data_IF_009912955082
#
_entry.id   IF_009912955082
#
_cell.length_a   1.000
_cell.length_b   1.000
_cell.length_c   1.000
_cell.angle_alpha   90.00
_cell.angle_beta   90.00
_cell.angle_gamma   90.00
#
_symmetry.space_group_name_H-M   'P 1'
#
loop_
_entity.id
_entity.type
_entity.pdbx_description
1 polymer ?
#
# COMPACT_ATOMS: atom_id res chain seq x y z
N UNK A 1 -4.24 3.17 20.84
CA UNK A 1 -5.72 3.57 19.82
C UNK A 1 -5.69 2.44 18.76
N UNK A 2 -6.92 2.33 18.66
CA UNK A 2 -7.67 1.16 18.06
C UNK A 2 -7.73 1.26 16.12
N UNK A 3 -7.41 0.25 15.94
CA UNK A 3 -6.96 -0.43 14.37
C UNK A 3 -8.16 0.05 13.63
N UNK A 4 -9.10 -0.51 14.57
CA UNK A 4 -10.16 -0.16 13.88
C UNK A 4 -10.86 1.52 13.86
N UNK A 5 -10.73 2.62 14.42
CA UNK A 5 -10.41 4.28 13.92
C UNK A 5 -9.48 4.19 13.01
N UNK A 6 -8.07 3.66 12.98
CA UNK A 6 -7.86 4.06 11.21
C UNK A 6 -7.98 3.55 10.04
N UNK A 7 -8.98 2.68 9.95
CA UNK A 7 -9.82 2.24 8.83
C UNK A 7 -10.92 3.09 8.45
N UNK A 8 -11.75 3.68 9.41
CA UNK A 8 -12.84 4.52 9.49
C UNK A 8 -12.09 5.86 8.91
N UNK A 9 -11.30 6.58 9.15
CA UNK A 9 -10.91 7.51 9.06
C UNK A 9 -10.37 8.13 7.37
N UNK A 10 -9.94 6.71 6.70
CA UNK A 10 -9.87 6.66 5.35
C UNK A 10 -10.81 7.58 4.09
N UNK A 11 -12.11 7.45 4.54
CA UNK A 11 -13.09 7.41 3.60
C UNK A 11 -13.11 9.22 3.89
N UNK A 12 -13.38 10.03 4.52
CA UNK A 12 -13.57 11.57 4.60
C UNK A 12 -12.33 11.99 3.92
N UNK A 13 -10.94 11.21 3.61
CA UNK A 13 -10.30 12.27 3.32
C UNK A 13 -10.11 11.37 1.81
N UNK A 14 -10.74 10.50 0.66
CA UNK A 14 -9.97 9.95 -0.27
C UNK A 14 -10.07 10.48 -1.32
N UNK A 15 -10.13 11.60 -1.65
CA UNK A 15 -10.06 12.41 -2.88
C UNK A 15 -8.42 13.03 -2.64
N UNK A 16 -8.03 13.55 -1.51
CA UNK A 16 -6.72 14.07 -1.49
C UNK A 16 -5.68 12.54 -1.16
N UNK A 17 -6.39 11.72 -0.76
CA UNK A 17 -5.48 10.52 -0.59
C UNK A 17 -5.09 9.66 -2.11
N UNK A 18 -6.20 10.16 -2.95
CA UNK A 18 -6.33 9.71 -4.44
C UNK A 18 -4.95 10.62 -5.35
N UNK A 19 -5.26 12.22 -4.54
CA UNK A 19 -4.25 12.97 -5.45
C UNK A 19 -2.37 12.71 -4.99
N UNK A 20 -2.50 12.23 -3.70
CA UNK A 20 -0.84 12.10 -3.02
C UNK A 20 -0.63 11.32 -3.01
N UNK A 21 -0.76 9.94 -3.21
CA UNK A 21 -0.48 8.69 -3.34
C UNK A 21 0.47 8.15 -4.06
N UNK A 22 1.67 7.55 -3.54
CA UNK A 22 2.93 7.32 -4.74
C UNK A 22 2.10 5.83 -5.79
N UNK A 23 2.39 6.23 -7.16
CA UNK A 23 2.04 4.86 -7.81
C UNK A 23 3.06 3.71 -7.41
N UNK A 24 2.85 2.31 -7.63
CA UNK A 24 3.44 1.26 -7.85
C UNK A 24 4.48 0.95 -9.29
N UNK A 25 5.63 0.46 -8.59
CA UNK A 25 6.61 -0.05 -9.75
C UNK A 25 6.43 -0.72 -10.24
N UNK A 26 5.82 -0.42 -11.69
CA UNK A 26 5.67 -1.59 -12.79
C UNK A 26 6.43 -2.55 -12.73
N UNK A 27 7.63 -2.62 -12.08
CA UNK A 27 8.73 -3.69 -12.27
C UNK A 27 8.31 -4.84 -11.32
N UNK A 28 7.56 -4.27 -9.86
CA UNK A 28 7.64 -4.92 -8.48
C UNK A 28 5.87 -5.65 -8.62
N UNK A 29 5.30 -5.06 -9.65
CA UNK A 29 3.51 -5.95 -10.39
C UNK A 29 4.04 -6.53 -11.25
N UNK A 30 4.69 -6.70 -11.94
CA UNK A 30 5.31 -7.97 -13.20
C UNK A 30 5.81 -8.71 -12.76
N UNK A 31 6.92 -8.55 -11.23
CA UNK A 31 7.48 -9.98 -10.54
C UNK A 31 6.92 -10.36 -9.69
N UNK A 32 5.49 -9.78 -9.12
CA UNK A 32 4.50 -10.41 -8.11
C UNK A 32 3.61 -11.53 -9.20
N UNK A 33 3.33 -11.00 -10.37
CA UNK A 33 2.52 -11.83 -11.09
C UNK A 33 3.48 -12.56 -11.73
N UNK A 34 4.74 -12.52 -12.19
CA UNK A 34 5.30 -13.87 -13.23
C UNK A 34 5.09 -15.36 -13.06
N UNK A 35 4.67 -15.73 -11.51
CA UNK A 35 4.61 -17.02 -11.26
C UNK A 35 3.03 -17.49 -11.82
N UNK A 36 2.12 -16.31 -11.98
CA UNK A 36 0.74 -16.66 -11.90
C UNK A 36 0.34 -17.88 -13.27
N UNK A 37 -0.73 -18.72 -13.15
CA UNK A 37 -1.03 -19.34 -14.31
C UNK A 37 -1.74 -18.52 -15.31
N UNK A 38 -2.23 -17.37 -14.86
CA UNK A 38 -2.58 -16.21 -15.90
C UNK A 38 -2.44 -15.21 -15.60
N UNK A 39 -3.25 -14.00 -16.03
CA UNK A 39 -3.11 -12.82 -15.88
C UNK A 39 -4.96 -12.17 -15.25
N UNK A 40 -5.46 -12.91 -14.71
CA UNK A 40 -7.12 -12.41 -14.44
C UNK A 40 -6.55 -12.12 -12.52
N UNK A 41 -6.50 -10.89 -12.27
CA UNK A 41 -5.88 -10.64 -10.86
C UNK A 41 -6.86 -9.88 -10.05
N UNK A 42 -7.16 -10.31 -9.06
CA UNK A 42 -8.27 -9.25 -7.99
C UNK A 42 -7.34 -8.65 -6.85
N UNK A 43 -7.21 -6.93 -7.13
CA UNK A 43 -6.89 -6.28 -6.49
C UNK A 43 -8.08 -6.26 -5.02
N UNK A 44 -7.27 -6.42 -4.03
CA UNK A 44 -7.95 -6.71 -2.75
C UNK A 44 -8.13 -5.72 -1.52
N UNK A 45 -8.58 -4.96 -1.11
CA UNK A 45 -8.51 -3.71 -0.43
C UNK A 45 -7.31 -2.48 -1.47
N UNK A 46 -8.39 -2.59 -2.69
CA UNK A 46 -7.92 -1.50 -3.53
C UNK A 46 -7.89 -0.38 -3.68
N UNK A 47 -8.25 0.08 -2.60
CA UNK A 47 -8.50 1.91 -1.94
C UNK A 47 -9.46 2.45 -3.05
N UNK A 48 -8.69 3.45 -3.49
CA UNK A 48 -8.94 4.40 -4.55
C UNK A 48 -8.36 3.51 -5.79
N UNK A 49 -7.81 2.57 -6.21
CA UNK A 49 -7.59 2.10 -7.17
C UNK A 49 -5.73 2.38 -7.77
N UNK A 50 -5.11 2.91 -7.25
CA UNK A 50 -3.89 3.10 -7.08
C UNK A 50 -3.06 1.61 -7.98
N UNK A 51 -3.41 0.99 -7.33
CA UNK A 51 -2.83 -0.54 -7.74
C UNK A 51 -3.76 -1.42 -8.57
N UNK A 52 -4.90 -1.15 -9.25
CA UNK A 52 -5.49 -1.58 -10.31
C UNK A 52 -5.56 -0.81 -11.10
N UNK A 53 -4.90 0.93 -11.24
CA UNK A 53 -4.12 1.14 -12.52
C UNK A 53 -3.27 0.63 -12.58
N UNK A 54 -2.19 -0.04 -12.11
CA UNK A 54 -1.00 0.01 -12.33
C UNK A 54 -1.01 -1.69 -13.07
N UNK A 55 -2.00 -2.48 -12.62
CA UNK A 55 -2.24 -3.83 -12.97
C UNK A 55 -2.97 -3.34 -14.53
N UNK A 56 -3.48 -2.43 -14.38
CA UNK A 56 -4.13 -2.48 -15.71
C UNK A 56 -3.07 -2.56 -17.37
N UNK A 57 -1.78 -1.39 -16.73
CA UNK A 57 -0.87 -1.48 -17.22
C UNK A 57 0.11 -1.97 -17.64
N UNK A 58 -0.04 -2.90 -16.66
CA UNK A 58 1.12 -4.50 -17.41
C UNK A 58 0.43 -4.70 -17.88
N UNK A 59 -1.00 -5.38 -18.41
CA UNK A 59 -1.71 -5.90 -18.96
C UNK A 59 -2.64 -6.99 -18.27
N UNK A 60 -2.88 -6.97 -16.20
CA UNK A 60 -3.82 -7.74 -16.06
C UNK A 60 -5.29 -7.69 -16.50
N UNK A 61 -5.86 -8.32 -16.52
CA UNK A 61 -7.53 -8.51 -16.52
C UNK A 61 -7.89 -8.28 -14.30
N UNK A 62 -8.30 -7.30 -14.19
CA UNK A 62 -8.20 -6.82 -12.95
C UNK A 62 -10.02 -7.01 -12.67
N UNK A 63 -10.43 -7.43 -11.35
CA UNK A 63 -11.08 -7.73 -10.65
C UNK A 63 -10.39 -6.99 -9.46
N UNK A 64 -11.41 -5.35 -8.43
CA UNK A 64 -11.10 -5.29 -7.53
C UNK A 64 -12.36 -4.90 -6.14
N UNK A 65 -11.82 -5.43 -5.26
CA UNK A 65 -12.71 -5.67 -4.25
C UNK A 65 -12.29 -4.49 -3.26
N UNK A 66 -13.44 -3.49 -2.72
CA UNK A 66 -12.81 -2.77 -1.25
C UNK A 66 -13.63 -2.44 -0.19
N UNK A 67 -13.88 -2.57 0.55
CA UNK A 67 -14.93 -2.52 2.03
C UNK A 67 -15.59 -1.09 2.15
N UNK A 68 -14.98 -0.07 1.62
CA UNK A 68 -15.24 1.35 1.94
C UNK A 68 -15.88 1.83 0.85
N UNK A 69 -16.83 2.63 0.71
CA UNK A 69 -18.17 2.99 0.32
C UNK A 69 -17.34 4.10 -0.94
N UNK A 70 -16.80 4.85 -0.03
CA UNK A 70 -15.89 6.62 -0.66
C UNK A 70 -15.04 5.78 -1.35
N UNK A 71 -14.27 4.88 -0.87
CA UNK A 71 -13.13 4.49 -1.61
C UNK A 71 -13.63 3.71 -3.04
N UNK A 72 -14.17 2.98 -3.38
CA UNK A 72 -14.75 2.33 -4.07
C UNK A 72 -15.42 2.96 -4.70
N UNK A 73 -16.12 4.20 -4.68
CA UNK A 73 -16.96 5.06 -5.80
C UNK A 73 -15.39 6.27 -6.04
N UNK A 74 -14.20 6.55 -5.54
CA UNK A 74 -13.08 6.86 -6.38
C UNK A 74 -12.74 6.27 -7.25
N UNK A 75 -12.56 5.14 -7.19
CA UNK A 75 -11.73 3.48 -7.43
C UNK A 75 -12.83 3.76 -9.46
N UNK A 76 -13.99 3.61 -8.76
CA UNK A 76 -14.70 4.03 -10.06
C UNK A 76 -14.76 4.75 -10.83
N UNK A 77 -14.63 6.17 -10.48
CA UNK A 77 -13.98 6.73 -11.00
C UNK A 77 -13.03 7.38 -11.79
N UNK A 78 -11.69 6.54 -10.90
CA UNK A 78 -10.55 6.71 -11.36
C UNK A 78 -10.32 5.40 -12.37
N UNK A 79 -11.02 4.54 -12.70
CA UNK A 79 -10.99 3.30 -13.70
C UNK A 79 -11.87 2.96 -13.45
N UNK A 80 -12.55 3.49 -14.20
CA UNK A 80 -14.12 2.93 -14.97
C UNK A 80 -14.27 1.79 -15.75
N UNK A 81 -12.72 1.20 -16.45
CA UNK A 81 -12.74 0.10 -16.96
C UNK A 81 -12.37 -1.18 -16.04
N UNK A 82 -12.51 -0.96 -14.62
CA UNK A 82 -12.01 -1.83 -13.85
C UNK A 82 -13.19 -2.26 -12.92
N UNK A 83 -13.52 -3.63 -13.07
CA UNK A 83 -14.81 -3.95 -12.62
C UNK A 83 -14.44 -4.16 -10.99
N UNK A 84 -15.72 -3.22 -10.26
CA UNK A 84 -15.33 -3.05 -8.91
C UNK A 84 -16.54 -3.65 -8.04
N UNK A 85 -16.14 -4.24 -6.74
CA UNK A 85 -17.49 -4.93 -6.27
C UNK A 85 -17.06 -4.54 -4.50
N UNK A 86 -17.89 -4.01 -4.00
CA UNK A 86 -18.29 -3.98 -2.26
C UNK A 86 -17.64 -5.64 -1.81
N UNK A 87 -16.94 -5.19 -0.69
CA UNK A 87 -16.27 -6.89 0.03
C UNK A 87 -15.38 -6.39 0.53
N UNK A 88 -14.69 -7.80 1.66
CA UNK A 88 -13.38 -7.86 2.36
C UNK A 88 -12.87 -8.67 2.18
N UNK A 89 -11.60 -8.55 2.51
CA UNK A 89 -10.73 -10.04 2.63
C UNK A 89 -11.21 -11.14 3.24
N UNK A 90 -11.98 -10.74 4.46
CA UNK A 90 -12.80 -11.72 5.05
C UNK A 90 -14.24 -12.66 4.48
N UNK A 91 -14.30 -12.00 3.16
CA UNK A 91 -16.11 -12.08 2.26
C UNK A 91 -15.61 -11.63 0.97
N UNK A 92 -14.65 -12.66 -0.23
CA UNK A 92 -14.30 -12.30 -1.35
C UNK A 92 -15.49 -12.30 -1.64
N UNK A 93 -16.41 -11.50 -2.52
CA UNK A 93 -17.86 -11.82 -3.51
C UNK A 93 -17.58 -12.32 -4.97
N UNK A 94 -16.17 -13.03 -5.56
CA UNK A 94 -15.71 -14.02 -6.14
C UNK A 94 -16.40 -15.72 -6.16
N UNK A 95 -16.20 -16.36 -7.26
CA UNK A 95 -15.87 -17.43 -7.34
C UNK A 95 -14.96 -18.60 -7.01
N UNK A 96 -15.18 -19.75 -6.37
CA UNK A 96 -13.92 -20.33 -6.36
C UNK A 96 -12.96 -20.65 -7.36
N UNK A 97 -11.53 -20.51 -7.24
CA UNK A 97 -10.52 -20.49 -8.50
C UNK A 97 -11.09 -20.12 -10.09
N UNK A 98 -11.33 -18.45 -9.28
CA UNK A 98 -11.74 -17.28 -10.48
C UNK A 98 -10.62 -16.63 -10.88
N UNK A 99 -9.48 -16.32 -9.83
CA UNK A 99 -8.57 -15.52 -10.62
C UNK A 99 -7.35 -16.35 -10.18
N UNK A 100 -6.11 -15.63 -11.01
CA UNK A 100 -5.14 -16.25 -11.33
C UNK A 100 -4.31 -15.71 -10.14
N UNK A 101 -4.04 -14.02 -9.79
CA UNK A 101 -3.41 -13.72 -8.72
C UNK A 101 -4.46 -13.04 -7.78
N UNK A 102 -3.77 -12.54 -6.37
CA UNK A 102 -4.69 -11.80 -5.70
C UNK A 102 -3.62 -10.88 -4.93
N UNK A 103 -3.44 -9.61 -5.23
CA UNK A 103 -2.67 -8.67 -5.16
C UNK A 103 -3.35 -7.65 -4.07
N UNK A 104 -2.48 -7.48 -2.81
CA UNK A 104 -2.90 -5.76 -1.88
C UNK A 104 -2.08 -5.17 -1.79
N UNK A 105 -2.66 -3.75 -2.31
CA UNK A 105 -1.78 -2.39 -2.28
C UNK A 105 -1.75 -1.62 -0.70
N UNK A 106 -0.88 -1.68 -0.13
CA UNK A 106 -1.01 -0.93 1.58
C UNK A 106 -1.87 -1.60 2.20
N UNK A 107 -2.77 -3.06 1.74
CA UNK A 107 -3.87 -3.33 2.28
C UNK A 107 -3.55 -4.65 3.20
N UNK A 108 -2.69 -5.67 3.01
CA UNK A 108 -2.40 -7.00 3.43
C UNK A 108 -2.54 -7.24 4.81
N UNK A 109 -1.78 -6.25 5.67
CA UNK A 109 -1.52 -5.97 6.63
C UNK A 109 -2.79 -5.63 7.96
N UNK A 110 -3.88 -5.53 7.45
CA UNK A 110 -5.28 -5.11 7.66
C UNK A 110 -6.03 -6.20 7.84
N UNK A 111 -5.51 -7.29 7.17
CA UNK A 111 -6.40 -8.56 6.78
C UNK A 111 -6.41 -9.67 8.01
N UNK A 112 -7.14 -9.81 8.55
CA UNK A 112 -7.32 -11.31 9.61
C UNK A 112 -6.97 -11.87 8.44
N UNK A 113 -5.97 -12.64 8.35
CA UNK A 113 -5.69 -13.77 7.83
C UNK A 113 -6.00 -15.03 8.90
N UNK A 114 -6.39 -15.48 9.53
CA UNK A 114 -7.23 -16.52 10.24
C UNK A 114 -7.98 -16.56 9.06
N UNK A 115 -9.02 -15.82 8.93
CA UNK A 115 -10.24 -15.93 7.67
C UNK A 115 -9.93 -15.67 6.50
N UNK A 116 -9.45 -14.14 6.22
CA UNK A 116 -9.13 -14.15 4.48
C UNK A 116 -8.08 -15.05 4.11
N UNK A 117 -7.05 -15.76 5.00
CA UNK A 117 -6.22 -16.48 4.16
C UNK A 117 -7.47 -18.08 3.19
N UNK A 118 -7.98 -17.82 3.97
CA UNK A 118 -9.04 -18.93 3.36
C UNK A 118 -10.30 -18.57 2.32
N UNK A 119 -10.77 -17.38 2.60
CA UNK A 119 -10.90 -16.69 1.14
C UNK A 119 -10.07 -16.39 0.18
N UNK A 120 -8.89 -15.91 0.25
CA UNK A 120 -8.14 -15.85 -0.60
C UNK A 120 -7.30 -17.17 -1.20
N UNK A 121 -7.65 -17.63 -1.02
CA UNK A 121 -7.00 -19.63 -1.17
C UNK A 121 -8.15 -19.67 -1.66
N UNK A 122 -9.59 -19.51 -1.63
CA UNK A 122 -10.65 -20.29 -2.60
C UNK A 122 -10.48 -19.55 -3.80
N UNK A 123 -10.78 -18.28 -3.81
CA UNK A 123 -10.80 -17.55 -4.97
C UNK A 123 -9.62 -17.81 -6.16
N UNK A 124 -8.29 -17.92 -5.44
CA UNK A 124 -7.45 -18.52 -6.03
C UNK A 124 -7.64 -19.73 -7.19
N UNK A 125 -6.69 -20.06 -8.13
CA UNK A 125 -7.04 -20.61 -8.83
C UNK A 125 -5.52 -21.82 -8.08
N UNK A 126 -5.75 -22.98 -8.65
CA UNK A 126 -4.54 -23.97 -8.69
C UNK A 126 -3.07 -23.35 -8.95
N UNK A 127 -1.98 -22.91 -7.81
CA UNK A 127 -0.93 -22.75 -8.36
C UNK A 127 -0.93 -20.51 -8.25
N UNK A 128 -2.24 -20.61 -8.03
CA UNK A 128 -1.94 -18.87 -7.50
C UNK A 128 -0.91 -18.36 -7.02
N UNK A 129 -1.51 -17.01 -6.75
CA UNK A 129 -0.16 -16.08 -6.29
C UNK A 129 -1.02 -15.05 -5.71
N UNK A 130 -0.72 -14.95 -4.09
CA UNK A 130 -0.93 -13.74 -3.31
C UNK A 130 0.35 -13.00 -2.73
N UNK A 131 0.39 -12.08 -3.04
CA UNK A 131 0.94 -10.63 -3.11
C UNK A 131 0.94 -9.63 -2.36
N UNK A 132 1.20 -8.86 -1.39
CA UNK A 132 1.18 -7.67 -0.35
C UNK A 132 2.18 -6.58 -1.27
N UNK A 133 2.07 -5.50 -1.36
CA UNK A 133 2.68 -4.38 -2.00
C UNK A 133 2.81 -3.17 -1.34
N UNK A 134 4.19 -2.48 -0.44
CA UNK A 134 3.82 -1.56 -0.29
C UNK A 134 4.86 -0.58 -0.81
N UNK A 135 4.50 0.74 -0.98
CA UNK A 135 4.57 2.37 -1.48
C UNK A 135 5.91 2.45 -0.15
N UNK A 136 7.06 2.91 -0.03
CA UNK A 136 7.88 3.11 0.93
C UNK A 136 9.29 4.12 0.72
N UNK A 137 9.15 4.95 1.59
CA UNK A 137 10.55 5.81 1.02
C UNK A 137 11.92 4.94 1.76
N UNK A 138 12.52 5.31 0.64
CA UNK A 138 14.04 4.69 0.97
C UNK A 138 14.71 5.63 1.96
N UNK A 139 14.92 5.06 3.17
CA UNK A 139 15.76 5.60 4.34
C UNK A 139 17.32 5.32 4.08
N UNK A 140 17.27 4.72 3.19
CA UNK A 140 19.04 4.78 3.22
C UNK A 140 19.71 5.82 2.86
N UNK A 141 18.69 6.68 2.15
CA UNK A 141 19.30 7.85 1.70
C UNK A 141 19.23 9.27 3.46
N UNK A 142 20.45 9.87 2.90
CA UNK A 142 20.53 10.55 4.19
C UNK A 142 19.08 11.63 4.95
N UNK A 143 18.67 12.23 3.85
CA UNK A 143 17.64 13.12 3.85
C UNK A 143 16.63 12.55 4.16
N UNK A 144 16.12 11.25 3.74
CA UNK A 144 14.66 10.45 4.03
C UNK A 144 14.80 10.06 5.66
N UNK A 145 15.99 9.39 6.02
CA UNK A 145 16.03 8.95 7.13
C UNK A 145 15.86 9.81 8.29
N UNK A 146 16.89 11.35 7.63
CA UNK A 146 16.23 12.31 9.05
C UNK A 146 14.87 12.53 8.47
N UNK A 147 13.93 12.82 7.81
CA UNK A 147 12.85 13.31 7.59
C UNK A 147 11.64 12.31 8.53
N UNK A 148 12.13 10.89 8.14
CA UNK A 148 11.91 10.18 9.42
C UNK A 148 11.54 10.56 10.85
N UNK A 149 12.63 10.75 11.18
CA UNK A 149 13.28 11.13 12.26
C UNK A 149 12.43 12.65 13.22
N UNK A 150 12.54 13.17 11.90
CA UNK A 150 11.49 14.80 12.69
C UNK A 150 9.92 14.70 12.63
N UNK A 151 9.56 13.59 11.30
CA UNK A 151 8.01 13.58 10.85
C UNK A 151 7.65 12.89 12.55
N UNK A 152 8.53 11.56 13.29
CA UNK A 152 8.07 10.92 13.74
C UNK A 152 6.83 10.16 13.63
N UNK A 153 6.27 9.23 14.39
CA UNK A 153 5.12 7.72 13.90
C UNK A 153 3.85 8.27 13.78
N UNK A 154 3.70 9.66 13.92
CA UNK A 154 2.41 10.08 13.50
C UNK A 154 2.25 10.00 12.16
N UNK A 155 2.99 10.62 11.56
CA UNK A 155 3.50 10.94 9.76
C UNK A 155 3.90 9.98 9.40
N UNK A 156 4.78 9.37 9.76
CA UNK A 156 5.43 8.46 9.16
C UNK A 156 5.35 6.68 9.76
N UNK A 157 4.62 5.78 9.53
CA UNK A 157 4.17 4.63 9.94
C UNK A 157 5.35 3.71 10.20
N UNK A 158 4.77 2.40 10.56
CA UNK A 158 5.95 1.33 11.00
C UNK A 158 5.90 0.55 9.29
N UNK A 159 5.74 1.09 8.55
CA UNK A 159 5.46 0.53 6.82
C UNK A 159 5.73 1.44 5.99
N UNK A 160 6.11 2.35 6.23
CA UNK A 160 6.27 4.08 5.44
C UNK A 160 7.83 4.30 4.83
N UNK A 161 8.73 3.14 5.67
CA UNK A 161 10.26 3.21 5.18
C UNK A 161 10.50 2.51 4.88
N UNK A 162 11.78 1.89 4.65
CA UNK A 162 12.54 0.28 4.27
C UNK A 162 12.72 -0.15 5.22
N UNK A 163 13.29 0.39 6.44
CA UNK A 163 13.70 -0.21 7.10
C UNK A 163 12.74 -0.33 8.28
N UNK A 164 11.48 0.22 8.66
CA UNK A 164 10.48 -0.26 9.22
C UNK A 164 9.44 -1.14 8.93
N UNK A 165 9.40 -0.86 7.74
CA UNK A 165 8.84 -1.93 6.71
C UNK A 165 9.38 -3.23 6.78
N UNK A 166 10.65 -3.60 6.85
CA UNK A 166 11.26 -5.06 7.09
C UNK A 166 10.76 -5.49 8.73
N UNK A 167 10.79 -4.49 9.27
CA UNK A 167 10.75 -5.13 10.94
C UNK A 167 9.17 -5.39 10.91
N UNK A 168 8.26 -4.25 10.11
CA UNK A 168 6.95 -4.60 10.42
C UNK A 168 6.28 -6.02 9.58
N UNK A 169 7.50 -6.58 8.57
CA UNK A 169 6.37 -7.46 7.98
C UNK A 169 7.70 -9.26 8.38
N UNK A 170 8.67 -9.19 8.93
CA UNK A 170 9.00 -10.04 9.54
C UNK A 170 8.08 -10.89 9.63
N UNK A 171 7.66 -10.99 10.83
CA UNK A 171 6.48 -12.03 11.22
C UNK A 171 5.51 -12.11 9.64
N UNK A 172 5.46 -11.58 9.01
CA UNK A 172 4.62 -12.07 8.09
C UNK A 172 5.31 -13.39 7.14
N UNK A 173 6.97 -12.95 6.90
CA UNK A 173 7.29 -14.18 6.41
C UNK A 173 7.65 -15.44 8.02
N UNK A 174 7.16 -15.77 8.47
CA UNK A 174 7.40 -16.70 9.48
C UNK A 174 6.58 -17.74 9.51
N UNK A 175 7.05 -18.97 9.10
CA UNK A 175 6.31 -20.31 8.94
C UNK A 175 4.98 -20.75 9.81
N UNK A 176 5.11 -20.39 10.88
CA UNK A 176 3.85 -20.73 12.12
C UNK A 176 3.11 -19.67 12.50
N UNK A 177 3.42 -18.21 11.84
CA UNK A 177 2.17 -17.69 12.19
C UNK A 177 2.14 -16.67 10.92
N UNK A 178 0.98 -16.56 10.45
CA UNK A 178 0.06 -15.74 9.18
C UNK A 178 0.86 -16.28 8.31
N UNK A 179 -0.26 -16.20 6.85
CA UNK A 179 0.44 -16.77 5.19
C UNK A 179 0.75 -18.36 5.41
N UNK A 180 1.55 -19.18 5.72
CA UNK A 180 1.98 -20.06 5.71
C UNK A 180 1.50 -21.58 5.96
N UNK A 181 0.17 -21.37 6.52
CA UNK A 181 -0.61 -22.69 6.85
C UNK A 181 -1.15 -22.97 4.71
N UNK A 182 -1.58 -22.02 4.29
CA UNK A 182 -2.15 -21.92 2.78
C UNK A 182 -1.10 -21.75 1.82
N UNK A 183 -0.01 -20.92 2.05
CA UNK A 183 0.71 -19.75 1.09
C UNK A 183 2.43 -20.86 1.09
N UNK A 184 2.82 -20.97 0.69
CA UNK A 184 4.49 -21.26 0.07
C UNK A 184 5.20 -20.05 1.41
N UNK A 185 6.10 -20.32 1.39
CA UNK A 185 7.65 -19.17 1.78
C UNK A 185 7.19 -17.80 1.49
N UNK A 186 7.22 -16.69 1.85
CA UNK A 186 7.32 -15.40 1.25
C UNK A 186 8.37 -15.04 0.91
N UNK A 187 8.83 -14.02 -0.01
CA UNK A 187 10.18 -13.84 -0.67
C UNK A 187 10.45 -12.08 -0.73
N UNK A 188 10.48 -11.39 0.60
CA UNK A 188 10.65 -10.09 0.86
C UNK A 188 11.77 -9.43 -0.87
N UNK A 189 11.03 -8.30 -2.13
CA UNK A 189 11.88 -8.33 -2.97
C UNK A 189 11.61 -6.81 -2.97
N UNK A 190 12.34 -5.59 -3.31
CA UNK A 190 12.77 -4.31 -3.10
C UNK A 190 12.53 -3.80 -5.14
N UNK A 191 11.94 -3.11 -4.93
CA UNK A 191 12.24 -2.09 -6.44
C UNK A 191 11.66 -0.63 -6.61
N UNK A 192 13.34 0.01 -6.99
CA UNK A 192 13.08 1.36 -7.00
C UNK A 192 12.31 1.84 -7.45
N UNK A 193 11.60 3.13 -7.35
CA UNK A 193 11.15 4.29 -7.78
C UNK A 193 11.00 5.53 -7.62
N UNK A 194 10.47 6.47 -8.16
CA UNK A 194 10.63 7.55 -7.91
C UNK A 194 9.58 8.59 -7.97
N UNK A 195 9.76 9.83 -7.03
CA UNK A 195 8.14 10.21 -6.94
C UNK A 195 8.78 11.98 -7.09
N UNK A 196 8.01 12.12 -8.09
CA UNK A 196 8.69 13.91 -7.83
C UNK A 196 7.60 15.07 -7.06
N UNK A 197 8.47 15.71 -6.29
CA UNK A 197 7.74 16.37 -5.01
C UNK A 197 8.22 18.11 -4.85
N UNK A 198 7.43 18.55 -4.42
CA UNK A 198 8.20 19.48 -3.66
C UNK A 198 7.51 19.84 -2.13
N UNK A 199 8.35 20.34 -1.40
CA UNK A 199 8.25 20.99 0.25
C UNK A 199 7.10 20.47 0.13
N UNK A 200 6.11 21.72 -0.11
CA UNK A 200 4.53 21.42 0.46
C UNK A 200 3.69 20.17 -0.24
N UNK A 201 4.08 19.83 -1.26
CA UNK A 201 3.44 18.74 -1.45
C UNK A 201 3.35 17.51 -0.96
N UNK A 202 4.75 16.89 -0.20
CA UNK A 202 5.10 16.44 0.59
C UNK A 202 4.58 16.43 1.79
N UNK A 203 5.11 17.41 2.38
CA UNK A 203 4.14 18.18 3.93
C UNK A 203 2.57 17.77 3.87
N UNK A 204 2.22 18.15 2.36
CA UNK A 204 0.00 18.30 2.32
C UNK A 204 0.14 16.31 2.24
N UNK A 205 0.89 15.27 1.64
CA UNK A 205 0.85 13.81 1.87
C UNK A 205 1.16 13.10 2.94
N UNK A 206 2.09 14.13 4.23
CA UNK A 206 2.30 13.34 5.12
C UNK A 206 1.23 14.07 6.39
N UNK A 207 0.56 15.07 6.14
CA UNK A 207 -0.34 15.54 7.06
C UNK A 207 -1.90 14.64 6.58
N UNK A 208 -2.03 13.83 5.48
CA UNK A 208 -3.14 12.94 5.07
C UNK A 208 -2.77 11.42 6.07
N UNK A 209 -1.96 11.08 6.46
CA UNK A 209 -1.26 10.04 7.39
C UNK A 209 -2.65 9.54 8.41
N UNK A 210 -3.01 8.71 8.97
CA UNK A 210 -4.15 8.78 9.63
C UNK A 210 -3.80 9.19 11.33
N UNK A 211 -2.22 8.94 11.73
CA UNK A 211 -1.92 9.31 12.84
C UNK A 211 -1.77 10.99 12.72
N UNK A 212 -1.73 11.42 11.64
CA UNK A 212 -1.87 13.11 11.39
C UNK A 212 -3.05 13.85 11.51
N UNK A 213 -4.56 13.38 10.74
CA UNK A 213 -5.62 13.21 11.16
C UNK A 213 -6.25 13.29 12.52
N UNK A 214 -5.88 12.52 13.22
CA UNK A 214 -6.15 12.52 14.40
C UNK A 214 -5.69 13.35 15.53
N UNK A 215 -4.33 13.80 15.75
CA UNK A 215 -3.60 14.42 16.16
C UNK A 215 -4.31 15.91 16.68
N UNK A 216 -4.28 16.56 17.44
CA UNK A 216 -4.76 17.62 17.92
C UNK A 216 -4.36 18.73 17.30
N UNK A 217 -5.12 19.63 16.37
CA UNK A 217 -4.61 20.85 15.83
C UNK A 217 -3.43 21.41 16.00
N UNK A 218 -3.06 22.23 17.13
CA UNK A 218 -1.84 22.73 17.26
C UNK A 218 -0.30 21.84 17.46
N UNK A 219 -0.82 20.75 17.46
CA UNK A 219 0.27 19.56 18.15
C UNK A 219 0.47 19.40 16.36
N UNK A 220 -0.27 18.90 15.76
CA UNK A 220 -0.52 18.98 13.94
C UNK A 220 0.10 20.01 13.47
N UNK A 221 -0.06 21.33 13.42
CA UNK A 221 0.65 22.18 12.94
C UNK A 221 1.82 22.62 13.24
N UNK A 222 2.20 22.27 14.77
CA UNK A 222 3.50 22.41 14.99
C UNK A 222 4.80 21.28 14.42
N UNK A 223 3.85 19.63 14.06
CA UNK A 223 4.51 18.95 13.69
C UNK A 223 4.73 18.87 11.91
N UNK A 224 3.81 19.59 11.33
CA UNK A 224 3.67 19.93 9.96
C UNK A 224 5.10 21.00 9.50
N UNK A 225 5.11 21.89 10.54
CA UNK A 225 5.96 23.56 10.44
C UNK A 225 7.42 22.90 10.43
N UNK A 226 7.86 22.06 11.97
CA UNK A 226 8.85 20.87 11.92
C UNK A 226 9.83 20.43 10.82
N UNK A 227 8.54 19.75 10.05
CA UNK A 227 8.49 18.72 8.49
C UNK A 227 9.10 19.91 7.94
N UNK A 228 8.16 20.84 7.31
CA UNK A 228 8.81 22.05 6.27
C UNK A 228 10.09 22.78 6.65
N UNK A 229 10.45 23.30 7.94
CA UNK A 229 11.81 23.25 7.97
C UNK A 229 12.86 22.65 8.04
N UNK A 230 12.62 21.21 8.12
CA UNK A 230 13.40 20.76 8.11
C UNK A 230 13.76 20.29 6.89
N UNK A 231 12.78 20.24 5.41
CA UNK A 231 13.10 19.98 4.00
C UNK A 231 13.61 21.44 3.47
N UNK A 232 12.97 22.85 3.90
CA UNK A 232 13.85 23.87 3.80
C UNK A 232 15.07 24.18 3.79
N UNK A 233 15.81 23.05 4.93
CA UNK A 233 17.11 23.30 5.45
C UNK A 233 18.07 22.23 4.30
N UNK A 234 17.46 21.66 3.59
CA UNK A 234 18.26 20.34 2.78
C UNK A 234 18.36 21.20 1.33
N UNK A 235 19.80 20.75 1.03
CA UNK A 235 20.09 21.01 -0.39
C UNK A 235 19.31 20.42 -1.27
N UNK A 236 18.88 19.14 -1.08
CA UNK A 236 18.09 18.04 -1.76
C UNK A 236 16.59 18.69 -2.21
N UNK A 237 16.15 19.40 -1.25
CA UNK A 237 14.20 19.68 -0.97
C UNK A 237 14.33 21.32 -0.95
N UNK A 238 15.52 22.17 -0.42
CA UNK A 238 15.07 23.35 -0.38
C UNK A 238 13.95 24.50 -1.66
N UNK A 239 14.13 23.42 -2.45
CA UNK A 239 14.07 24.15 -3.62
C UNK A 239 13.65 23.92 -4.78
N UNK A 240 12.23 24.07 -5.37
CA UNK A 240 11.37 23.66 -6.65
C UNK A 240 10.91 22.38 -6.64
N UNK A 241 11.08 21.49 -7.40
CA UNK A 241 10.80 20.48 -7.36
C UNK A 241 11.88 19.18 -6.87
N UNK A 242 11.75 18.24 -6.65
CA UNK A 242 13.20 17.03 -6.21
C UNK A 242 12.03 15.84 -6.47
N UNK A 243 12.83 15.09 -6.37
CA UNK A 243 12.71 13.68 -6.77
C UNK A 243 13.25 13.01 -4.78
N UNK A 244 11.62 12.31 -4.78
CA UNK A 244 11.69 11.50 -3.46
C UNK A 244 11.91 9.75 -3.59
N UNK A 245 13.17 9.65 -3.01
CA UNK A 245 13.43 8.32 -3.49
C UNK A 245 12.11 7.42 -2.59
N UNK A 246 11.73 6.51 -3.71
CA UNK A 246 10.55 5.47 -3.53
C UNK A 246 11.07 4.12 -3.02
N UNK A 247 10.59 3.08 -3.21
CA UNK A 247 10.60 1.65 -3.09
C UNK A 247 9.40 1.03 -3.16
N UNK A 248 9.04 0.35 -4.19
CA UNK A 248 7.77 -0.79 -3.49
C UNK A 248 8.34 -2.36 -3.21
N UNK A 249 8.25 -2.15 -1.63
CA UNK A 249 8.38 -3.46 -1.31
C UNK A 249 7.55 -4.66 -1.45
N UNK A 250 7.46 -5.55 -1.72
CA UNK A 250 6.79 -7.07 -2.41
C UNK A 250 7.41 -7.88 -1.16
N UNK A 251 6.17 -8.70 -0.89
CA UNK A 251 5.90 -10.10 -0.13
C UNK A 251 5.06 -11.17 -1.43
N UNK A 252 5.98 -11.91 -1.64
CA UNK A 252 5.08 -12.85 -2.58
C UNK A 252 5.27 -14.20 -2.31
N UNK A 253 4.25 -15.23 -2.11
CA UNK A 253 3.92 -16.29 -1.60
C UNK A 253 2.55 -17.24 -2.82
N UNK A 254 3.53 -18.33 -3.04
CA UNK A 254 2.75 -19.40 -3.71
C UNK A 254 1.04 -20.14 -2.94
N UNK A 255 -0.11 -20.15 -3.69
CA UNK A 255 -0.79 -20.96 -3.22
C UNK A 255 -0.35 -22.03 -3.50
N UNK A 256 -0.14 -23.43 -2.51
CA UNK A 256 0.35 -24.96 -2.23
C UNK A 256 -0.93 -25.54 -2.96
#
# INVERSE_FOLDING_TARGET
MTEQMLRSSFGAAATAYAEHRPDYAQAAVRWALEPAPGLRVLDLGAGTGKLSATLVAVGADVVAVEPDPAMLAELRRAAPAVSALPGSAEAIPLPDGSVDAVLAGNALHWFDMAVAGAEISRVLAPGGVLAGLWNIMDDRVDWVAGLERVSGSAAIGPRDTLSSWRTATADMLVPSAGLVARFGSAEPVEFPHEQRRTADSLVATLATRAGMLVMPEEERTATLDRIRAFLGSRPETAHGEFTLPMLTGVLRARRR
#
